data_IF_138633585091
#
_entry.id   IF_138633585091
#
_cell.length_a   1.000
_cell.length_b   1.000
_cell.length_c   1.000
_cell.angle_alpha   90.00
_cell.angle_beta   90.00
_cell.angle_gamma   90.00
#
_symmetry.space_group_name_H-M   'P 1'
#
loop_
_entity.id
_entity.type
_entity.pdbx_description
1 polymer ?
#
# COMPACT_ATOMS: atom_id res chain seq x y z
N UNK A 1 -9.43 24.56 4.60
CA UNK A 1 -9.13 24.07 5.25
C UNK A 1 -8.81 22.17 4.96
N UNK A 2 -7.66 21.55 4.73
CA UNK A 2 -7.83 20.47 4.23
C UNK A 2 -8.24 19.36 5.45
N UNK A 3 -9.49 18.74 5.31
CA UNK A 3 -9.84 17.66 6.53
C UNK A 3 -10.82 16.35 5.76
N UNK A 4 -10.34 16.24 4.61
CA UNK A 4 -10.62 14.83 3.80
C UNK A 4 -9.02 14.57 3.70
N UNK A 5 -8.52 13.07 4.17
CA UNK A 5 -7.43 12.51 3.84
C UNK A 5 -7.39 11.13 3.27
N UNK A 6 -7.18 10.97 2.41
CA UNK A 6 -6.76 9.76 1.21
C UNK A 6 -5.50 8.97 1.83
N UNK A 7 -5.75 8.23 2.62
CA UNK A 7 -4.27 7.75 2.99
C UNK A 7 -3.92 5.67 2.50
N UNK A 8 -2.49 5.78 1.75
CA UNK A 8 -2.44 4.37 1.40
C UNK A 8 -2.30 3.29 2.56
N UNK A 9 -2.63 2.02 2.84
CA UNK A 9 -2.49 1.42 3.71
C UNK A 9 -1.16 0.65 3.42
N UNK A 10 -0.63 0.01 2.44
CA UNK A 10 0.93 -1.05 2.60
C UNK A 10 2.02 -0.53 2.66
N UNK A 11 2.84 -0.27 3.53
CA UNK A 11 4.36 1.00 4.03
C UNK A 11 4.00 1.96 4.04
N UNK A 12 2.79 2.69 4.67
CA UNK A 12 2.34 3.87 4.79
C UNK A 12 1.61 3.69 6.64
N UNK A 13 0.83 2.85 6.37
CA UNK A 13 0.16 2.68 7.48
C UNK A 13 0.64 0.96 8.50
N UNK A 14 0.91 -0.01 7.59
CA UNK A 14 0.73 -1.39 7.64
C UNK A 14 2.39 -1.92 7.29
N UNK A 15 3.20 -2.14 7.74
CA UNK A 15 4.48 -2.63 7.64
C UNK A 15 3.98 -3.85 6.16
N UNK A 16 4.10 -3.66 5.21
CA UNK A 16 3.95 -4.78 4.65
C UNK A 16 5.32 -5.53 4.17
N UNK A 17 6.33 -5.14 4.26
CA UNK A 17 7.57 -5.24 3.89
C UNK A 17 8.23 -6.34 4.92
N UNK A 18 7.82 -6.23 6.01
CA UNK A 18 7.89 -7.30 7.52
C UNK A 18 7.12 -8.20 7.24
N UNK A 19 5.58 -7.82 7.11
CA UNK A 19 4.42 -8.90 6.92
C UNK A 19 4.94 -9.85 5.80
N UNK A 20 5.02 -8.81 4.55
CA UNK A 20 5.41 -9.99 3.26
C UNK A 20 7.08 -11.05 3.97
N UNK A 21 8.07 -10.77 4.02
CA UNK A 21 9.10 -11.34 4.68
C UNK A 21 8.83 -12.65 5.43
N UNK A 22 8.26 -12.12 6.39
CA UNK A 22 7.69 -13.07 7.43
C UNK A 22 7.16 -14.69 6.62
N UNK A 23 6.23 -14.07 6.22
CA UNK A 23 5.08 -14.81 5.39
C UNK A 23 6.12 -15.69 3.99
N UNK A 24 6.98 -15.20 3.60
CA UNK A 24 7.83 -15.82 2.40
C UNK A 24 8.89 -16.78 3.50
N UNK A 25 9.56 -16.54 4.41
CA UNK A 25 10.10 -17.49 5.37
C UNK A 25 9.47 -18.53 6.04
N UNK A 26 7.84 -17.95 6.42
CA UNK A 26 7.24 -19.51 6.86
C UNK A 26 6.89 -20.27 5.39
N UNK A 27 6.31 -19.79 4.49
CA UNK A 27 6.50 -20.87 3.33
C UNK A 27 7.72 -21.21 3.16
N UNK A 28 8.85 -20.73 2.99
CA UNK A 28 9.73 -21.48 2.54
C UNK A 28 10.18 -23.06 3.72
N UNK A 29 9.88 -22.69 5.09
CA UNK A 29 10.17 -23.55 6.39
C UNK A 29 9.11 -24.33 5.86
N UNK A 30 8.18 -24.35 5.98
CA UNK A 30 6.57 -24.94 6.02
C UNK A 30 7.12 -26.30 4.49
N UNK A 31 7.62 -25.99 3.53
CA UNK A 31 8.44 -26.55 2.47
C UNK A 31 9.03 -27.13 2.61
N UNK A 32 9.94 -27.46 3.96
CA UNK A 32 11.10 -27.83 4.66
C UNK A 32 12.33 -27.44 3.64
N UNK A 33 12.31 -25.78 3.32
CA UNK A 33 13.45 -24.84 2.61
C UNK A 33 13.89 -24.15 3.41
N UNK A 34 15.34 -24.30 3.85
CA UNK A 34 16.25 -23.20 4.76
C UNK A 34 16.15 -21.62 4.34
N UNK A 35 15.22 -21.19 4.96
CA UNK A 35 15.10 -19.30 4.66
C UNK A 35 16.65 -18.66 4.50
N UNK A 36 16.51 -18.12 3.74
CA UNK A 36 18.16 -17.28 3.68
C UNK A 36 17.49 -15.60 2.90
N UNK A 37 17.87 -14.44 3.89
CA UNK A 37 17.84 -13.38 3.65
C UNK A 37 18.15 -12.83 2.24
N UNK A 38 18.49 -13.56 1.66
CA UNK A 38 19.12 -12.84 -0.11
C UNK A 38 17.68 -13.09 -0.72
N UNK A 39 17.05 -14.51 -0.50
CA UNK A 39 15.54 -14.75 -1.64
C UNK A 39 14.81 -13.35 -0.87
N UNK A 40 14.76 -12.47 -0.31
CA UNK A 40 14.13 -11.51 0.10
C UNK A 40 14.11 -10.20 -0.76
N UNK A 41 15.47 -10.17 -1.06
CA UNK A 41 16.47 -9.14 -2.13
C UNK A 41 15.63 -9.67 -3.30
N UNK A 42 16.18 -10.52 -4.11
CA UNK A 42 15.63 -11.20 -5.61
C UNK A 42 13.67 -10.74 -5.19
N UNK A 43 12.71 -11.30 -4.26
CA UNK A 43 11.58 -11.06 -4.16
C UNK A 43 11.22 -9.90 -3.86
N UNK A 44 11.81 -8.94 -3.24
CA UNK A 44 11.51 -7.42 -3.79
C UNK A 44 11.82 -6.65 -5.03
N UNK A 45 12.49 -7.33 -5.58
CA UNK A 45 13.11 -6.79 -7.02
C UNK A 45 12.14 -7.32 -7.94
N UNK A 46 11.57 -8.36 -7.83
CA UNK A 46 10.59 -8.63 -9.11
C UNK A 46 9.36 -8.54 -8.86
N UNK A 47 8.66 -8.67 -7.33
CA UNK A 47 7.55 -8.37 -7.18
C UNK A 47 7.14 -6.81 -7.33
N UNK A 48 8.14 -5.78 -6.96
CA UNK A 48 7.83 -3.89 -7.56
C UNK A 48 7.89 -4.15 -8.81
N UNK A 49 8.82 -5.12 -9.96
CA UNK A 49 8.15 -4.99 -11.46
C UNK A 49 6.79 -5.50 -11.83
N UNK A 50 6.77 -6.72 -11.09
CA UNK A 50 5.13 -7.30 -11.32
C UNK A 50 4.26 -6.05 -11.44
N UNK A 51 4.14 -5.15 -10.07
CA UNK A 51 3.04 -4.23 -9.90
C UNK A 51 3.25 -3.22 -10.29
N UNK A 52 4.84 -2.47 -11.28
CA UNK A 52 5.02 -1.69 -12.03
C UNK A 52 3.99 -2.12 -13.64
N UNK A 53 4.32 -3.43 -13.61
CA UNK A 53 3.21 -3.90 -14.96
C UNK A 53 2.22 -4.00 -15.01
N UNK A 54 1.47 -4.50 -13.26
CA UNK A 54 -0.04 -3.99 -13.18
C UNK A 54 -0.41 -2.89 -13.82
N UNK A 55 0.54 -1.86 -13.19
CA UNK A 55 0.13 -0.43 -12.57
C UNK A 55 -0.13 0.09 -14.79
N UNK A 56 1.21 -0.70 -15.36
CA UNK A 56 0.99 -0.06 -16.82
C UNK A 56 0.09 -0.63 -17.69
N UNK A 57 -0.82 -1.55 -17.02
CA UNK A 57 -1.97 -2.67 -17.99
C UNK A 57 -0.92 -3.63 -18.79
N UNK A 58 0.30 -4.05 -18.42
CA UNK A 58 0.30 -4.94 -19.34
C UNK A 58 0.58 -6.15 -18.96
N UNK A 59 -0.01 -6.54 -17.82
CA UNK A 59 -0.35 -8.07 -17.08
C UNK A 59 -1.84 -8.02 -16.15
N UNK A 60 -2.49 -8.69 -16.32
CA UNK A 60 -3.79 -8.74 -14.98
C UNK A 60 -3.42 -9.26 -13.59
N UNK A 61 -4.28 -8.48 -12.68
CA UNK A 61 -3.64 -9.10 -10.92
C UNK A 61 -3.74 -10.31 -10.92
N UNK A 62 -4.59 -11.03 -11.76
CA UNK A 62 -5.02 -12.76 -11.62
C UNK A 62 -3.59 -13.12 -12.15
N UNK A 63 -3.13 -13.20 -13.04
CA UNK A 63 -1.73 -13.33 -13.82
C UNK A 63 -0.27 -13.13 -12.77
N UNK A 64 -0.73 -12.00 -12.22
CA UNK A 64 0.20 -11.53 -11.22
C UNK A 64 0.06 -12.47 -10.08
N UNK A 65 -0.55 -12.24 -9.67
CA UNK A 65 -1.21 -13.45 -8.58
C UNK A 65 -0.97 -14.72 -8.58
N UNK A 66 -1.09 -15.36 -9.86
CA UNK A 66 -0.49 -16.62 -10.20
C UNK A 66 0.83 -17.10 -10.30
N UNK A 67 1.40 -16.09 -10.93
CA UNK A 67 2.58 -16.18 -11.80
C UNK A 67 3.82 -15.83 -10.82
N UNK A 68 3.54 -14.96 -10.00
CA UNK A 68 4.22 -13.98 -9.16
C UNK A 68 5.26 -15.31 -8.22
N UNK A 69 4.55 -16.36 -7.80
CA UNK A 69 5.74 -17.30 -7.11
C UNK A 69 6.24 -18.27 -7.97
N UNK A 70 5.58 -18.89 -8.56
CA UNK A 70 6.17 -19.92 -9.50
C UNK A 70 7.64 -19.22 -10.41
N UNK A 71 7.20 -17.97 -10.11
CA UNK A 71 8.57 -17.33 -11.08
C UNK A 71 9.54 -17.14 -10.00
N UNK A 72 9.49 -16.76 -9.06
CA UNK A 72 9.84 -16.60 -7.81
C UNK A 72 11.03 -17.59 -8.06
N UNK A 73 10.47 -18.67 -7.67
CA UNK A 73 11.16 -19.96 -7.21
C UNK A 73 11.80 -20.65 -8.40
N UNK A 74 10.96 -20.41 -9.30
CA UNK A 74 12.62 -20.68 -10.84
C UNK A 74 13.54 -19.63 -10.82
N UNK A 75 13.52 -18.49 -10.37
CA UNK A 75 14.76 -17.51 -10.12
C UNK A 75 15.20 -17.83 -8.96
N UNK A 76 15.15 -18.47 -7.96
CA UNK A 76 15.68 -19.21 -7.48
C UNK A 76 16.16 -20.70 -7.54
N UNK A 77 15.99 -21.44 -8.35
CA UNK A 77 16.02 -22.72 -8.80
C UNK A 77 15.92 -23.35 -7.73
N UNK A 78 14.69 -23.17 -6.91
CA UNK A 78 13.68 -23.84 -5.73
C UNK A 78 12.86 -25.09 -6.27
N UNK A 79 12.81 -25.85 -6.28
CA UNK A 79 11.89 -27.11 -7.23
C UNK A 79 10.62 -26.91 -6.04
N UNK A 80 9.92 -26.22 -6.13
CA UNK A 80 8.17 -25.90 -4.92
C UNK A 80 7.27 -25.82 -5.93
N UNK A 81 6.26 -26.46 -5.31
CA UNK A 81 4.69 -26.09 -5.98
C UNK A 81 4.49 -24.46 -5.90
N UNK A 82 4.67 -23.68 -6.84
CA UNK A 82 4.08 -21.76 -6.61
C UNK A 82 3.30 -21.59 -6.53
N UNK A 83 2.17 -22.54 -6.11
CA UNK A 83 0.52 -22.22 -5.70
C UNK A 83 0.42 -22.37 -4.55
N UNK A 84 0.90 -23.53 -3.89
CA UNK A 84 0.96 -24.04 -2.65
C UNK A 84 1.60 -23.19 -1.74
N UNK A 85 2.95 -22.80 -2.09
CA UNK A 85 3.96 -21.74 -1.87
C UNK A 85 2.88 -20.57 -1.39
N UNK A 86 2.36 -19.80 -2.75
CA UNK A 86 1.35 -18.89 -2.81
C UNK A 86 0.44 -18.40 -1.40
N UNK A 87 -0.26 -20.06 -1.55
CA UNK A 87 -1.21 -20.61 -0.51
C UNK A 87 -0.70 -20.44 0.77
N UNK A 88 0.53 -20.74 1.25
CA UNK A 88 0.97 -20.39 2.38
C UNK A 88 1.28 -18.92 2.91
N UNK A 89 1.85 -18.44 1.74
CA UNK A 89 2.04 -16.90 1.92
C UNK A 89 0.84 -15.99 2.14
N UNK A 90 -0.49 -16.35 1.51
CA UNK A 90 -1.39 -15.14 1.63
C UNK A 90 -2.05 -15.97 2.77
N UNK A 91 -1.95 -17.24 3.20
CA UNK A 91 -2.41 -17.16 4.63
C UNK A 91 -1.78 -16.26 5.73
N UNK A 92 -0.37 -16.37 5.58
CA UNK A 92 0.09 -15.69 6.48
C UNK A 92 0.61 -14.15 6.56
N UNK A 93 0.51 -13.88 5.18
CA UNK A 93 0.07 -12.25 5.07
C UNK A 93 -0.77 -11.54 5.60
N UNK A 94 -2.21 -12.24 5.15
CA UNK A 94 -3.41 -12.22 5.62
C UNK A 94 -3.57 -12.05 6.81
N UNK A 95 -3.11 -12.81 8.13
CA UNK A 95 -3.40 -13.19 9.40
C UNK A 95 -2.15 -12.42 10.02
N UNK A 96 -1.32 -11.99 9.60
CA UNK A 96 -0.44 -11.33 10.62
C UNK A 96 -0.05 -9.75 9.88
N UNK A 97 -1.05 -8.97 10.07
CA UNK A 97 -0.69 -7.19 9.68
C UNK A 97 0.36 -6.79 10.66
N UNK A 98 1.02 -6.12 10.11
CA UNK A 98 2.00 -5.05 11.11
C UNK A 98 1.63 -3.60 11.14
N UNK A 99 1.25 -2.86 12.10
CA UNK A 99 1.57 -1.37 11.75
C UNK A 99 3.31 -1.23 11.77
N UNK A 100 3.25 0.14 11.07
CA UNK A 100 4.50 0.90 11.62
C UNK A 100 4.44 1.57 12.58
N UNK A 101 5.37 1.66 13.22
CA UNK A 101 5.55 2.22 14.46
C UNK A 101 5.39 3.68 14.56
N UNK A 102 4.59 3.74 15.76
CA UNK A 102 3.47 5.01 15.31
C UNK A 102 2.32 5.40 15.04
N UNK A 103 2.26 4.53 13.25
CA UNK A 103 0.87 4.47 12.84
C UNK A 103 -0.34 4.61 13.47
N UNK A 104 -0.92 3.27 14.24
CA UNK A 104 -2.01 4.33 15.23
C UNK A 104 -1.95 5.23 15.71
N UNK A 105 -1.05 5.95 16.71
CA UNK A 105 -1.01 7.20 17.21
C UNK A 105 -1.49 7.77 15.97
N UNK A 106 -0.55 7.98 15.27
CA UNK A 106 -0.59 9.07 13.61
C UNK A 106 -2.39 8.65 13.39
N UNK A 107 -3.14 8.22 13.27
CA UNK A 107 -4.31 7.78 13.08
C UNK A 107 -5.36 8.63 13.79
N UNK A 108 -5.73 8.39 14.99
CA UNK A 108 -5.93 8.26 15.72
C UNK A 108 -5.87 10.34 16.25
N UNK A 109 -4.65 10.75 15.77
CA UNK A 109 -4.46 12.14 15.46
C UNK A 109 -5.06 13.16 14.43
N UNK A 110 -4.67 12.23 13.27
CA UNK A 110 -5.80 12.49 11.96
C UNK A 110 -7.03 12.53 12.23
N UNK A 111 -7.90 11.60 12.40
CA UNK A 111 -9.15 11.11 12.90
C UNK A 111 -9.70 12.56 13.83
N UNK A 112 -9.07 13.41 14.41
CA UNK A 112 -9.27 14.84 15.28
C UNK A 112 -9.52 15.69 14.68
N UNK A 113 -8.89 15.98 13.46
CA UNK A 113 -8.60 16.87 12.59
C UNK A 113 -9.10 17.16 11.47
N UNK A 114 -9.81 15.99 11.07
CA UNK A 114 -10.76 15.25 9.65
C UNK A 114 -10.92 13.87 9.34
N UNK A 115 -11.37 13.81 8.27
CA UNK A 115 -12.22 12.24 7.84
C UNK A 115 -10.87 12.07 6.94
N UNK A 116 -10.31 10.29 7.90
CA UNK A 116 -9.38 9.52 7.00
C UNK A 116 -10.04 8.43 6.50
N UNK A 117 -9.86 8.24 5.05
CA UNK A 117 -10.18 7.22 4.43
C UNK A 117 -8.38 6.13 3.61
N UNK A 118 -9.06 4.99 3.96
CA UNK A 118 -7.85 4.00 3.46
C UNK A 118 -8.28 3.94 1.90
N UNK A 119 -7.17 4.05 1.20
CA UNK A 119 -7.08 4.19 -0.52
C UNK A 119 -6.20 2.75 -0.87
N UNK A 120 -6.31 1.92 -1.49
CA UNK A 120 -5.28 0.49 -1.76
C UNK A 120 -5.22 -0.02 -2.51
N UNK A 121 -4.04 -0.50 -3.52
CA UNK A 121 -4.31 -1.12 -4.59
C UNK A 121 -3.89 -2.82 -4.21
N UNK A 122 -4.11 -3.13 -2.86
CA UNK A 122 -4.35 -4.39 -2.46
C UNK A 122 -5.49 -5.60 -3.16
N UNK A 123 -5.46 -6.59 -2.92
CA UNK A 123 -6.40 -8.02 -3.05
C UNK A 123 -7.48 -7.58 -1.82
N UNK A 124 -8.43 -7.32 -2.42
CA UNK A 124 -9.88 -7.44 -1.58
C UNK A 124 -9.80 -8.58 0.09
N UNK A 125 -9.49 -9.54 -0.51
CA UNK A 125 -9.64 -10.61 0.65
C UNK A 125 -8.76 -10.62 1.02
N UNK A 126 -7.27 -10.62 0.82
CA UNK A 126 -6.17 -10.34 2.06
C UNK A 126 -6.09 -8.99 2.36
N UNK A 127 -6.55 -7.33 1.84
CA UNK A 127 -6.71 -6.16 2.70
C UNK A 127 -7.70 -6.79 3.87
N UNK A 128 -9.19 -6.85 3.15
CA UNK A 128 -10.43 -6.84 4.61
C UNK A 128 -9.89 -7.76 5.49
N UNK A 129 -9.46 -8.90 5.22
CA UNK A 129 -8.76 -9.94 6.70
C UNK A 129 -7.43 -9.14 7.63
N UNK A 130 -6.73 -8.57 6.86
CA UNK A 130 -5.66 -7.44 7.58
C UNK A 130 -6.10 -6.95 7.79
N UNK A 131 -7.02 -5.62 7.64
CA UNK A 131 -8.05 -4.97 8.32
C UNK A 131 -8.68 -5.00 9.72
N UNK A 132 -9.77 -6.10 9.28
CA UNK A 132 -10.33 -6.74 10.46
C UNK A 132 -9.26 -7.25 12.05
N UNK A 133 -8.28 -7.59 11.48
CA UNK A 133 -6.98 -8.49 12.28
C UNK A 133 -6.89 -7.10 13.03
N UNK A 134 -5.83 -5.92 12.35
CA UNK A 134 -5.41 -4.80 12.81
C UNK A 134 -6.69 -3.82 13.30
N UNK A 135 -7.77 -3.87 12.88
CA UNK A 135 -8.80 -2.63 13.38
C UNK A 135 -8.49 -1.75 12.59
N UNK A 136 -8.26 -1.54 11.59
CA UNK A 136 -8.28 -0.74 10.94
C UNK A 136 -9.33 0.61 10.56
N UNK A 137 -10.07 -0.45 10.20
CA UNK A 137 -11.80 -0.22 10.35
C UNK A 137 -11.97 1.24 11.44
N UNK A 138 -11.63 0.90 12.38
CA UNK A 138 -12.14 1.23 13.61
C UNK A 138 -11.13 3.24 13.21
N UNK A 139 -10.10 3.43 13.12
CA UNK A 139 -9.40 4.65 12.14
C UNK A 139 -10.13 5.44 11.27
N UNK A 140 -11.00 4.59 10.05
CA UNK A 140 -11.25 5.60 8.89
C UNK A 140 -12.87 5.34 8.49
N UNK A 141 -13.42 6.01 8.19
CA UNK A 141 -14.80 5.96 7.73
C UNK A 141 -14.83 5.28 6.72
N UNK A 142 -13.98 5.15 5.48
CA UNK A 142 -14.32 4.00 4.67
C UNK A 142 -12.94 3.49 4.20
N UNK A 143 -12.82 2.26 3.34
CA UNK A 143 -11.61 1.80 2.79
C UNK A 143 -12.27 1.45 1.26
N UNK A 144 -11.16 2.22 0.13
CA UNK A 144 -11.37 2.16 -1.26
C UNK A 144 -9.86 1.04 -1.65
N UNK A 145 -10.50 -0.33 -1.81
CA UNK A 145 -9.40 -1.64 -2.30
C UNK A 145 -9.92 -1.42 -3.54
N UNK A 146 -8.31 -1.62 -4.69
CA UNK A 146 -8.74 -1.22 -6.35
C UNK A 146 -9.50 -1.87 -6.70
N UNK A 147 -9.28 -3.56 -6.27
CA UNK A 147 -9.89 -4.60 -6.99
C UNK A 147 -11.78 -4.72 -6.55
N UNK A 148 -11.82 -3.82 -5.44
CA UNK A 148 -13.49 -3.75 -5.54
C UNK A 148 -14.03 -2.45 -6.63
N UNK A 149 -13.15 -0.83 -6.86
CA UNK A 149 -13.10 -0.03 -7.31
C UNK A 149 -13.56 -0.41 -8.90
N UNK A 150 -12.87 -1.67 -9.08
CA UNK A 150 -12.21 -1.72 -10.86
C UNK A 150 -11.34 -0.94 -11.38
N UNK A 151 -10.86 0.21 -10.80
CA UNK A 151 -9.30 0.75 -10.97
C UNK A 151 -8.56 0.87 -10.03
N UNK A 152 -7.18 0.77 -10.99
CA UNK A 152 -5.87 0.92 -9.75
C UNK A 152 -5.56 2.15 -9.42
N UNK A 153 -5.24 2.73 -8.51
CA UNK A 153 -3.95 4.37 -8.50
C UNK A 153 -2.95 4.10 -9.44
N UNK A 154 -2.38 4.92 -10.22
CA UNK A 154 -2.60 5.81 -10.32
C UNK A 154 -4.10 6.09 -11.39
N UNK A 155 -4.74 5.60 -11.75
CA UNK A 155 -5.55 5.44 -12.81
C UNK A 155 -6.76 6.40 -12.64
N UNK A 156 -7.03 7.26 -12.90
CA UNK A 156 -7.46 8.22 -12.70
C UNK A 156 -9.36 8.10 -12.58
N UNK A 157 -10.16 6.93 -13.10
CA UNK A 157 -11.73 5.97 -12.41
C UNK A 157 -11.25 5.62 -10.97
N UNK A 158 -9.98 5.57 -10.29
CA UNK A 158 -9.84 5.26 -8.80
C UNK A 158 -9.98 6.43 -8.27
N UNK A 159 -9.55 7.70 -8.67
CA UNK A 159 -10.06 8.59 -7.72
C UNK A 159 -11.26 9.45 -8.05
N UNK A 160 -11.70 9.23 -9.05
CA UNK A 160 -13.06 10.02 -9.47
C UNK A 160 -14.44 8.73 -8.74
N UNK A 161 -13.94 7.45 -8.67
CA UNK A 161 -14.47 6.41 -7.53
C UNK A 161 -15.01 6.80 -6.55
N UNK A 162 -13.39 7.50 -5.83
CA UNK A 162 -13.34 7.85 -4.23
C UNK A 162 -14.07 9.04 -4.04
N UNK A 163 -13.82 9.65 -5.13
CA UNK A 163 -14.88 11.35 -4.80
C UNK A 163 -16.27 10.80 -5.00
N UNK A 164 -17.05 10.21 -5.83
CA UNK A 164 -18.28 9.83 -6.12
C UNK A 164 -18.83 9.07 -4.88
N UNK A 165 -17.90 8.44 -4.07
CA UNK A 165 -18.57 7.60 -2.42
C UNK A 165 -17.59 8.50 -1.08
N UNK A 166 -17.42 9.19 -1.34
CA UNK A 166 -16.99 9.95 -0.18
C UNK A 166 -18.01 11.10 -0.30
N UNK A 167 -18.94 11.65 0.63
CA UNK A 167 -19.58 12.29 0.92
C UNK A 167 -19.27 13.96 1.05
N UNK A 168 -19.69 14.59 0.40
CA UNK A 168 -19.16 16.31 0.27
C UNK A 168 -17.26 16.37 -0.29
N UNK A 169 -16.68 15.41 -0.82
CA UNK A 169 -15.76 15.34 -1.14
C UNK A 169 -15.34 16.75 -2.14
N UNK A 170 -14.48 17.40 -1.76
CA UNK A 170 -13.61 18.42 -2.45
C UNK A 170 -12.43 18.35 -2.69
N UNK A 171 -12.00 18.01 -3.72
CA UNK A 171 -10.53 18.12 -4.02
C UNK A 171 -9.59 18.95 -3.63
N UNK A 172 -10.12 20.57 -3.29
CA UNK A 172 -9.59 21.59 -2.59
C UNK A 172 -9.20 21.50 -1.26
N UNK A 173 -9.98 20.60 -0.47
CA UNK A 173 -9.76 19.78 0.99
C UNK A 173 -9.06 18.89 1.06
N UNK A 174 -8.85 18.00 -0.11
CA UNK A 174 -8.02 16.23 0.36
C UNK A 174 -6.90 17.10 0.58
N UNK A 175 -5.80 15.74 1.19
CA UNK A 175 -4.58 15.40 1.11
C UNK A 175 -4.14 13.78 0.84
N UNK A 176 -3.37 13.60 -0.19
CA UNK A 176 -3.31 12.21 -0.19
C UNK A 176 -1.62 12.01 0.42
N UNK A 177 -2.20 10.54 1.29
CA UNK A 177 -0.72 10.26 2.19
C UNK A 177 -0.64 9.23 1.50
N UNK A 178 0.88 9.05 0.73
CA UNK A 178 1.11 7.86 0.47
C UNK A 178 2.69 7.19 0.16
N UNK A 179 3.17 5.99 0.39
CA UNK A 179 4.50 5.88 0.21
C UNK A 179 5.34 5.42 -1.25
N UNK A 180 4.25 5.43 -2.32
CA UNK A 180 4.22 5.29 -3.35
C UNK A 180 4.55 6.52 -4.37
N UNK A 181 5.37 7.17 -5.26
CA UNK A 181 5.39 8.03 -6.56
C UNK A 181 4.55 7.61 -7.60
N UNK A 182 4.57 6.36 -8.10
CA UNK A 182 4.06 6.33 -9.24
C UNK A 182 2.32 5.81 -8.90
N UNK A 183 2.08 5.16 -7.92
CA UNK A 183 0.40 4.97 -7.27
C UNK A 183 0.38 6.40 -6.66
N UNK A 184 0.10 6.19 -5.53
CA UNK A 184 -0.27 8.09 -4.56
C UNK A 184 -0.08 8.90 -5.36
N UNK A 185 1.64 9.60 -5.19
CA UNK A 185 2.25 10.80 -5.38
C UNK A 185 1.34 11.39 -7.06
N UNK A 186 1.13 10.56 -7.82
CA UNK A 186 0.50 10.94 -9.18
C UNK A 186 -0.56 10.66 -9.52
N UNK A 187 -1.36 9.77 -8.54
CA UNK A 187 -2.85 9.45 -8.52
C UNK A 187 -3.16 11.37 -7.68
N UNK A 188 -2.48 11.97 -6.84
CA UNK A 188 -2.71 13.30 -6.45
C UNK A 188 -2.61 13.96 -7.06
N UNK A 189 -1.29 14.38 -8.10
CA UNK A 189 -0.92 14.89 -9.03
C UNK A 189 -2.05 15.28 -9.93
N UNK A 190 -2.47 14.19 -10.65
CA UNK A 190 -3.06 14.21 -11.47
C UNK A 190 -4.58 14.49 -11.42
N UNK A 191 -5.00 14.69 -9.83
CA UNK A 191 -6.39 14.91 -9.67
C UNK A 191 -6.28 16.31 -8.96
N UNK A 192 -4.86 17.09 -8.83
CA UNK A 192 -4.71 18.49 -8.05
C UNK A 192 -5.29 18.46 -6.54
N UNK A 193 -4.97 16.86 -5.94
CA UNK A 193 -4.72 16.74 -4.65
C UNK A 193 -3.36 17.14 -3.90
N UNK A 194 -3.60 18.17 -3.12
CA UNK A 194 -2.71 18.22 -2.36
C UNK A 194 -2.11 16.67 -1.97
N UNK A 195 0.10 16.56 -2.33
CA UNK A 195 0.43 15.21 -1.51
C UNK A 195 1.32 15.34 -0.87
N UNK A 196 1.49 14.16 -0.09
CA UNK A 196 1.87 13.91 1.04
C UNK A 196 3.41 12.68 0.35
N UNK A 197 4.22 12.76 -0.25
CA UNK A 197 5.03 11.25 0.17
C UNK A 197 5.73 11.14 1.38
N UNK A 198 5.10 9.87 1.74
CA UNK A 198 5.89 9.13 3.22
C UNK A 198 6.98 8.46 2.66
N UNK A 199 8.46 8.77 2.79
CA UNK A 199 9.78 8.56 2.20
C UNK A 199 10.45 8.16 3.97
N UNK A 200 10.29 7.35 4.75
CA UNK A 200 10.98 6.89 5.73
C UNK A 200 12.64 6.47 5.24
N UNK A 201 12.73 5.98 4.46
CA UNK A 201 14.25 5.24 3.66
C UNK A 201 14.62 6.07 3.08
N UNK A 202 14.25 7.09 2.87
CA UNK A 202 15.16 8.41 1.99
C UNK A 202 15.37 8.31 0.59
N UNK A 203 14.30 7.53 -0.09
CA UNK A 203 14.40 6.99 -1.38
C UNK A 203 14.68 8.33 -2.79
N UNK A 204 15.36 8.31 -3.44
CA UNK A 204 15.44 9.51 -4.53
C UNK A 204 14.18 9.51 -5.06
N UNK A 205 13.66 10.71 -5.04
CA UNK A 205 12.68 11.43 -5.94
C UNK A 205 12.72 10.78 -6.94
N UNK A 206 11.52 10.69 -8.12
CA UNK A 206 12.06 9.97 -9.82
C UNK A 206 11.37 11.11 -10.69
N UNK A 207 11.56 11.33 -11.81
CA UNK A 207 10.69 12.11 -12.86
C UNK A 207 9.23 11.62 -13.02
N UNK A 208 8.73 10.75 -12.27
CA UNK A 208 7.21 9.87 -11.93
C UNK A 208 6.17 10.82 -11.46
N UNK A 209 6.56 11.48 -10.93
CA UNK A 209 5.91 12.40 -9.65
C UNK A 209 6.22 13.31 -9.11
N UNK A 210 6.03 14.56 -8.91
CA UNK A 210 6.56 15.81 -8.12
C UNK A 210 5.70 15.69 -6.67
N UNK A 211 6.19 15.27 -5.68
CA UNK A 211 5.27 15.55 -4.13
C UNK A 211 5.54 16.98 -3.77
N UNK A 212 4.24 17.65 -3.48
CA UNK A 212 4.01 18.55 -2.65
C UNK A 212 4.97 19.09 -1.55
N UNK A 213 4.86 17.48 -0.68
CA UNK A 213 5.95 17.58 0.47
C UNK A 213 6.23 15.96 0.44
N UNK A 214 7.64 16.16 1.15
CA UNK A 214 8.52 14.49 1.71
C UNK A 214 8.48 14.79 2.85
N UNK A 215 8.59 13.62 3.50
CA UNK A 215 8.30 13.47 4.99
C UNK A 215 8.97 11.66 5.61
N UNK A 216 9.56 11.88 6.30
CA UNK A 216 10.35 11.01 6.84
C UNK A 216 9.40 9.54 7.99
N UNK A 217 8.58 10.71 8.67
CA UNK A 217 7.80 10.23 9.74
C UNK A 217 6.37 10.75 10.07
N UNK A 218 5.39 10.33 10.76
CA UNK A 218 4.21 10.46 10.91
C UNK A 218 3.85 12.03 11.82
N UNK A 219 5.38 12.40 12.31
CA UNK A 219 5.29 13.60 13.20
C UNK A 219 5.33 14.82 12.21
N UNK A 220 5.90 14.82 11.23
CA UNK A 220 6.46 15.74 10.03
C UNK A 220 5.06 16.08 9.42
N UNK A 221 4.57 14.48 9.20
CA UNK A 221 3.13 14.48 8.39
C UNK A 221 2.00 15.39 9.25
N UNK A 222 1.83 15.62 10.47
CA UNK A 222 1.10 16.19 11.34
C UNK A 222 1.86 17.40 11.58
N UNK A 223 3.03 17.96 11.29
CA UNK A 223 3.38 19.09 11.15
C UNK A 223 3.22 19.86 9.78
N UNK A 224 3.07 19.47 8.50
CA UNK A 224 3.05 19.57 7.41
C UNK A 224 1.36 19.88 7.58
N UNK A 225 0.67 19.25 7.87
CA UNK A 225 -1.22 19.43 7.96
C UNK A 225 -1.65 20.48 8.53
N UNK A 226 -0.70 20.60 10.04
CA UNK A 226 -1.17 22.15 10.89
C UNK A 226 -0.44 23.26 10.10
N UNK A 227 0.64 23.39 9.05
CA UNK A 227 1.11 24.71 8.41
C UNK A 227 0.10 24.84 7.26
N UNK A 228 -0.69 23.83 6.53
CA UNK A 228 -1.14 24.25 5.34
C UNK A 228 -2.66 24.79 5.94
N UNK A 229 -3.24 24.06 6.93
CA UNK A 229 -4.47 24.67 7.60
C UNK A 229 -4.22 25.83 8.81
N UNK A 230 -3.41 26.05 8.87
CA UNK A 230 -3.13 27.64 9.64
C UNK A 230 -2.67 28.63 8.77
#
# INVERSE_FOLDING_TARGET
MKDIFLVDADDTILDFHGAAERAIEVAFTENGVVWRAEYMTKYREMNAKLWEALERKEITREWLMSQRFPLFLKALGIDLNGEDFNRVYIEHLSTHPLYLDGAQAFLQELAKIGRVFIVTNGTESIQKRRFDISKLWSYAEDVFISETTGYDKPAKGYTDYVAAHVRDFDYARAVWIGDSLSADIKAANEAGITSIWFNPHSKSATEIATPDYTVKDFAEILVVLHRING
#
